data_IF_436552959145
#
_entry.id   IF_436552959145
#
_cell.length_a   1.000
_cell.length_b   1.000
_cell.length_c   1.000
_cell.angle_alpha   90.00
_cell.angle_beta   90.00
_cell.angle_gamma   90.00
#
_symmetry.space_group_name_H-M   'P 1'
#
loop_
_entity.id
_entity.type
_entity.pdbx_description
1 polymer ?
#
# COMPACT_ATOMS: atom_id res chain seq x y z
N UNK A 1 -0.06 -3.27 7.00
CA UNK A 1 -0.56 -2.19 5.58
C UNK A 1 0.62 -2.33 4.82
N UNK A 2 0.86 -3.08 3.35
CA UNK A 2 1.34 -3.90 2.11
C UNK A 2 1.60 -2.37 0.93
N UNK A 3 2.41 -1.96 0.73
CA UNK A 3 2.04 -0.95 -0.51
C UNK A 3 3.08 -1.43 -1.69
N UNK A 4 3.14 -1.42 -2.66
CA UNK A 4 4.08 -1.81 -3.68
C UNK A 4 4.21 -0.87 -5.23
N UNK A 5 5.35 -0.77 -5.56
CA UNK A 5 5.85 0.05 -7.03
C UNK A 5 6.60 -0.56 -7.84
N UNK A 6 6.04 -0.38 -8.69
CA UNK A 6 6.94 -1.21 -9.99
C UNK A 6 7.80 -0.21 -11.19
N UNK A 7 8.64 0.25 -11.22
CA UNK A 7 9.71 0.85 -11.84
C UNK A 7 10.74 -0.05 -12.26
N UNK A 8 11.57 0.56 -13.38
CA UNK A 8 12.61 0.51 -14.02
C UNK A 8 13.77 0.23 -13.25
N UNK A 9 14.76 -0.52 -13.37
CA UNK A 9 15.73 -1.23 -12.14
C UNK A 9 16.68 0.53 -11.67
N UNK A 10 16.86 1.19 -12.80
CA UNK A 10 16.99 2.74 -12.55
C UNK A 10 16.43 3.01 -12.22
N UNK A 11 15.61 3.20 -12.36
CA UNK A 11 14.77 4.46 -11.28
C UNK A 11 14.11 4.04 -10.02
N UNK A 12 14.57 2.76 -9.13
CA UNK A 12 14.17 1.88 -8.00
C UNK A 12 14.46 3.38 -6.94
N UNK A 13 16.08 3.99 -7.02
CA UNK A 13 16.11 4.57 -5.79
C UNK A 13 15.24 5.73 -5.84
N UNK A 14 14.92 6.80 -7.15
CA UNK A 14 13.89 7.69 -7.39
C UNK A 14 12.81 7.24 -6.61
N UNK A 15 12.31 6.06 -7.05
CA UNK A 15 10.97 5.62 -6.61
C UNK A 15 10.70 5.58 -5.39
N UNK A 16 11.75 4.29 -4.56
CA UNK A 16 11.96 4.29 -2.86
C UNK A 16 11.95 6.14 -2.47
N UNK A 17 12.60 7.13 -2.93
CA UNK A 17 12.80 8.49 -2.26
C UNK A 17 11.51 9.13 -2.56
N UNK A 18 10.79 9.28 -3.69
CA UNK A 18 9.38 9.36 -4.15
C UNK A 18 8.46 9.29 -2.79
N UNK A 19 8.47 7.75 -2.80
CA UNK A 19 7.34 7.04 -1.38
C UNK A 19 7.42 7.56 -0.35
N UNK A 20 8.95 7.98 0.40
CA UNK A 20 9.03 7.82 1.47
C UNK A 20 8.79 9.53 1.94
N UNK A 21 8.89 10.24 0.83
CA UNK A 21 8.38 11.14 0.80
C UNK A 21 6.80 11.18 0.94
N UNK A 22 6.34 10.58 0.07
CA UNK A 22 4.62 10.25 0.37
C UNK A 22 4.08 9.63 1.62
N UNK A 23 5.00 9.09 2.39
CA UNK A 23 4.60 8.62 3.66
C UNK A 23 5.04 9.89 4.72
N UNK A 24 6.10 10.22 4.28
CA UNK A 24 6.11 11.41 5.63
C UNK A 24 5.52 13.03 5.27
N UNK A 25 5.80 12.96 3.97
CA UNK A 25 5.15 14.50 3.55
C UNK A 25 3.96 14.56 2.62
N UNK A 26 3.17 13.94 3.19
CA UNK A 26 2.13 13.64 2.17
C UNK A 26 0.99 14.99 1.81
N UNK A 27 1.21 15.24 0.34
CA UNK A 27 0.17 16.42 0.27
C UNK A 27 -0.94 16.41 0.62
N UNK A 28 -1.28 17.67 0.96
CA UNK A 28 -3.05 17.71 1.11
C UNK A 28 -3.36 18.45 0.57
N UNK A 29 -4.23 17.72 -0.60
CA UNK A 29 -4.88 18.67 -1.80
C UNK A 29 -6.26 18.20 -2.02
N UNK A 30 -7.13 18.62 -1.63
CA UNK A 30 -8.77 18.83 -1.67
C UNK A 30 -9.06 17.78 -2.67
N UNK A 31 -8.63 18.57 -4.00
CA UNK A 31 -9.53 18.16 -5.20
C UNK A 31 -8.99 16.74 -5.64
N UNK A 32 -7.97 16.46 -5.16
CA UNK A 32 -7.05 14.84 -4.89
C UNK A 32 -7.88 13.93 -3.93
N UNK A 33 -8.21 14.82 -2.79
CA UNK A 33 -9.17 13.61 -2.05
C UNK A 33 -10.04 13.46 -2.17
N UNK A 34 -11.26 14.63 -3.27
CA UNK A 34 -12.30 14.50 -3.93
C UNK A 34 -12.23 13.45 -5.11
N UNK A 35 -11.75 13.19 -5.68
CA UNK A 35 -11.08 12.26 -6.78
C UNK A 35 -11.00 11.27 -5.98
N UNK A 36 -10.39 10.19 -5.46
CA UNK A 36 -10.02 9.17 -4.46
C UNK A 36 -11.50 8.61 -4.07
N UNK A 37 -12.17 9.97 -3.69
CA UNK A 37 -12.96 9.71 -2.67
C UNK A 37 -14.35 9.11 -3.70
N UNK A 38 -14.61 9.25 -4.69
CA UNK A 38 -15.32 9.28 -6.12
C UNK A 38 -14.90 7.97 -6.37
N UNK A 39 -13.77 7.67 -6.62
CA UNK A 39 -12.94 6.19 -7.91
C UNK A 39 -13.04 5.42 -6.77
N UNK A 40 -12.97 5.48 -5.52
CA UNK A 40 -12.87 4.10 -4.52
C UNK A 40 -14.59 3.66 -4.07
N UNK A 41 -15.52 4.99 -4.26
CA UNK A 41 -16.79 4.58 -4.17
C UNK A 41 -17.16 3.66 -5.59
N UNK A 42 -16.69 4.45 -6.56
CA UNK A 42 -16.96 3.47 -8.04
C UNK A 42 -16.69 1.98 -7.97
N UNK A 43 -15.51 1.91 -7.84
CA UNK A 43 -15.20 0.96 -7.33
C UNK A 43 -15.85 -0.18 -6.49
N UNK A 44 -16.23 0.07 -5.14
CA UNK A 44 -16.87 -0.48 -4.65
C UNK A 44 -17.88 -0.99 -5.22
N UNK A 45 -19.11 -0.09 -5.75
CA UNK A 45 -20.40 -0.25 -6.93
C UNK A 45 -20.16 -1.24 -7.95
N UNK A 46 -18.94 -1.25 -8.29
CA UNK A 46 -18.50 -1.62 -9.52
C UNK A 46 -18.17 -3.35 -9.31
N UNK A 47 -17.19 -3.38 -8.23
CA UNK A 47 -16.84 -4.79 -7.78
C UNK A 47 -17.92 -5.83 -7.57
N UNK A 48 -16.85 -6.99 -8.19
CA UNK A 48 -18.31 -8.18 -8.15
C UNK A 48 -17.51 -9.33 -7.37
N UNK A 49 -17.46 -10.22 -6.56
CA UNK A 49 -16.73 -11.48 -5.83
C UNK A 49 -17.03 -12.79 -6.64
N UNK A 50 -16.44 -12.92 -7.58
CA UNK A 50 -16.74 -14.23 -8.67
C UNK A 50 -16.90 -15.54 -7.93
N UNK A 51 -17.57 -16.52 -7.82
CA UNK A 51 -17.77 -17.72 -7.29
C UNK A 51 -17.06 -18.41 -7.20
N UNK A 52 -15.71 -18.44 -7.43
CA UNK A 52 -14.20 -19.36 -7.12
C UNK A 52 -13.47 -18.11 -6.18
N UNK A 53 -14.25 -17.18 -5.83
CA UNK A 53 -13.08 -15.94 -5.06
C UNK A 53 -14.68 -15.86 -3.46
N UNK A 54 -15.51 -16.64 -3.57
CA UNK A 54 -16.54 -16.24 -2.61
C UNK A 54 -15.83 -16.90 -1.18
N UNK A 55 -15.28 -18.56 -1.41
CA UNK A 55 -14.92 -18.90 0.40
C UNK A 55 -13.50 -17.93 0.24
N UNK A 56 -12.44 -18.24 -0.19
CA UNK A 56 -11.29 -17.30 0.39
C UNK A 56 -11.81 -15.68 0.51
N UNK A 57 -12.70 -15.24 0.02
CA UNK A 57 -13.42 -13.74 0.89
C UNK A 57 -13.68 -14.13 1.93
N UNK A 58 -14.87 -14.99 2.22
CA UNK A 58 -15.07 -15.41 3.43
C UNK A 58 -14.56 -15.86 3.87
N UNK A 59 -13.55 -16.45 3.89
CA UNK A 59 -12.34 -16.82 5.01
C UNK A 59 -11.30 -15.58 5.72
N UNK A 60 -11.10 -14.72 4.59
CA UNK A 60 -10.26 -13.54 5.01
C UNK A 60 -10.70 -12.55 5.81
N UNK A 61 -12.26 -12.39 4.94
CA UNK A 61 -13.08 -11.82 6.35
C UNK A 61 -13.27 -12.05 8.08
N UNK A 62 -12.95 -13.71 7.85
CA UNK A 62 -13.46 -14.16 8.94
C UNK A 62 -12.29 -14.47 9.71
N UNK A 63 -11.37 -14.41 9.45
CA UNK A 63 -9.90 -14.46 10.03
C UNK A 63 -8.91 -13.02 10.62
N UNK A 64 -10.03 -11.94 9.81
CA UNK A 64 -10.24 -10.73 10.64
C UNK A 64 -11.22 -10.23 11.19
N UNK A 65 -11.55 -11.42 12.24
CA UNK A 65 -12.61 -11.45 13.07
C UNK A 65 -14.01 -10.63 12.56
N UNK A 66 -14.65 -10.37 11.19
CA UNK A 66 -15.29 -9.64 10.64
C UNK A 66 -16.23 -10.50 10.02
N UNK A 67 -17.45 -10.14 10.97
CA UNK A 67 -18.94 -10.90 10.71
C UNK A 67 -20.06 -10.55 9.40
N UNK A 68 -19.38 -9.61 8.75
CA UNK A 68 -19.85 -9.34 7.96
C UNK A 68 -19.34 -8.46 5.70
N UNK A 69 -19.33 -8.28 5.45
CA UNK A 69 -19.32 -7.74 4.42
C UNK A 69 -18.58 -6.38 4.71
N UNK A 70 -17.28 -6.23 4.35
CA UNK A 70 -16.22 -4.59 4.85
C UNK A 70 -16.78 -3.86 4.15
N UNK A 71 -16.75 -4.09 2.84
CA UNK A 71 -17.08 -3.30 1.96
C UNK A 71 -18.69 -2.39 2.14
N UNK A 72 -20.05 -3.21 2.95
CA UNK A 72 -21.14 -2.50 2.97
C UNK A 72 -20.64 -1.12 3.94
N UNK A 73 -19.58 -1.36 5.01
CA UNK A 73 -19.10 -0.35 6.06
C UNK A 73 -18.19 0.82 5.38
N UNK A 74 -17.27 0.28 4.64
CA UNK A 74 -16.86 1.35 3.81
C UNK A 74 -17.83 2.17 2.86
N UNK A 75 -18.39 1.40 1.75
CA UNK A 75 -19.35 1.99 1.12
C UNK A 75 -20.21 3.25 2.17
N UNK A 76 -20.28 3.28 3.43
CA UNK A 76 -21.12 3.97 4.19
C UNK A 76 -20.65 5.08 4.68
N UNK A 77 -19.40 4.49 4.98
CA UNK A 77 -18.22 5.38 5.65
C UNK A 77 -17.50 6.56 5.08
N UNK A 78 -17.16 6.44 4.17
CA UNK A 78 -16.23 6.76 3.01
C UNK A 78 -16.90 8.46 2.41
N UNK A 79 -18.45 8.41 2.45
CA UNK A 79 -18.79 9.49 2.01
C UNK A 79 -18.95 10.85 2.96
N UNK A 80 -18.82 10.24 4.21
CA UNK A 80 -18.50 11.27 5.28
C UNK A 80 -17.22 11.88 6.01
N UNK A 81 -15.88 11.02 5.30
CA UNK A 81 -14.71 11.24 5.41
C UNK A 81 -14.19 12.72 4.87
N UNK A 82 -13.00 13.28 5.63
CA UNK A 82 -12.84 14.86 4.90
C UNK A 82 -11.40 14.95 4.81
N UNK A 83 -10.80 15.29 4.12
CA UNK A 83 -9.43 15.45 4.14
C UNK A 83 -8.36 15.47 5.37
N UNK A 84 -9.07 16.06 6.35
CA UNK A 84 -8.30 16.08 7.33
C UNK A 84 -8.36 15.23 8.14
N UNK A 85 -8.90 13.81 7.92
CA UNK A 85 -9.30 12.49 8.48
C UNK A 85 -8.31 11.92 7.89
N UNK A 86 -7.88 11.74 6.89
CA UNK A 86 -6.42 11.42 6.23
C UNK A 86 -4.93 11.73 6.57
N UNK A 87 -5.34 13.72 6.29
CA UNK A 87 -3.98 13.88 7.22
C UNK A 87 -3.74 13.24 8.68
N UNK A 88 -4.54 13.34 9.31
CA UNK A 88 -4.63 12.73 10.54
C UNK A 88 -3.52 11.13 10.48
N UNK A 89 -4.62 10.70 10.21
CA UNK A 89 -4.08 9.23 9.76
C UNK A 89 -2.62 8.72 8.97
N UNK A 90 -1.93 9.60 8.29
CA UNK A 90 -1.19 9.96 7.81
C UNK A 90 -0.35 10.65 9.19
N UNK A 91 -0.38 11.13 9.65
CA UNK A 91 0.85 11.34 10.64
C UNK A 91 0.65 10.54 11.97
N UNK A 92 -0.57 9.72 12.61
CA UNK A 92 -0.49 8.96 13.42
C UNK A 92 -0.04 7.64 13.24
N UNK A 93 -0.18 6.90 11.98
CA UNK A 93 0.10 5.69 11.29
C UNK A 93 0.72 5.55 10.44
N UNK A 94 1.81 6.46 9.61
CA UNK A 94 2.31 6.34 8.36
C UNK A 94 3.54 7.28 8.55
N UNK A 95 3.87 8.46 8.95
CA UNK A 95 4.92 9.54 9.45
C UNK A 95 5.50 9.11 10.16
N UNK A 96 6.76 8.89 9.86
CA UNK A 96 8.05 8.65 11.01
C UNK A 96 8.17 7.10 11.37
N UNK A 97 7.47 6.24 10.39
CA UNK A 97 7.42 4.96 10.98
C UNK A 97 8.50 3.94 10.51
N UNK A 98 8.52 2.90 11.48
CA UNK A 98 9.95 2.09 10.40
C UNK A 98 9.41 0.83 9.06
N UNK A 99 9.93 1.26 8.17
CA UNK A 99 9.42 0.07 7.27
C UNK A 99 10.27 -0.61 6.68
N UNK A 100 9.81 -2.18 6.74
CA UNK A 100 10.75 -3.43 5.96
C UNK A 100 10.26 -3.26 4.27
N UNK A 101 11.39 -2.53 3.66
CA UNK A 101 11.23 -2.41 1.86
C UNK A 101 11.84 -3.96 1.43
N UNK A 102 11.15 -4.70 0.84
CA UNK A 102 11.44 -5.95 0.11
C UNK A 102 11.71 -4.86 -1.70
N UNK A 103 12.71 -5.32 -2.44
CA UNK A 103 13.25 -5.33 -3.49
C UNK A 103 13.98 -6.37 -4.30
N UNK A 104 12.75 -6.42 -5.56
CA UNK A 104 13.31 -7.51 -6.49
C UNK A 104 13.70 -6.97 -7.68
N UNK A 105 15.02 -6.81 -8.48
CA UNK A 105 15.62 -6.42 -9.63
C UNK A 105 16.85 -7.02 -9.78
N UNK A 106 17.39 -6.61 -11.49
CA UNK A 106 18.81 -6.95 -11.80
C UNK A 106 19.30 -5.88 -10.86
N UNK A 107 20.52 -6.48 -10.03
CA UNK A 107 21.45 -5.81 -8.84
C UNK A 107 22.44 -5.21 -9.55
N UNK A 108 22.60 -5.45 -10.64
CA UNK A 108 23.74 -4.96 -11.08
C UNK A 108 22.91 -3.17 -11.60
N UNK A 109 22.11 -2.86 -12.42
CA UNK A 109 21.03 -1.81 -12.62
C UNK A 109 20.82 -0.99 -11.48
N UNK A 110 20.63 -1.36 -10.14
CA UNK A 110 19.68 -0.95 -8.69
C UNK A 110 21.45 -0.21 -8.50
N UNK A 111 20.80 1.31 -7.78
CA UNK A 111 22.12 2.16 -7.00
C UNK A 111 21.16 2.06 -5.79
N UNK A 112 22.75 0.78 -5.26
CA UNK A 112 22.37 0.19 -3.78
C UNK A 112 23.02 0.88 -2.85
N UNK A 113 23.99 1.85 -3.23
CA UNK A 113 24.55 2.89 -2.12
C UNK A 113 23.78 3.58 -2.36
N UNK A 114 22.41 4.76 -3.19
CA UNK A 114 21.33 5.53 -2.56
C UNK A 114 20.35 4.48 -1.56
N UNK A 115 20.26 3.12 -1.87
CA UNK A 115 19.29 2.41 -1.22
C UNK A 115 19.66 2.15 0.32
N UNK A 116 20.77 2.23 0.43
CA UNK A 116 21.27 1.98 1.85
C UNK A 116 21.04 2.94 2.83
N UNK A 117 20.90 4.57 2.60
CA UNK A 117 19.97 5.22 3.28
C UNK A 117 18.95 4.59 3.65
N UNK A 118 17.94 3.94 3.62
CA UNK A 118 17.13 3.19 4.17
C UNK A 118 16.85 2.27 5.30
N UNK A 119 17.94 1.52 5.17
CA UNK A 119 18.58 1.16 6.05
C UNK A 119 19.61 -0.11 5.39
N UNK A 120 20.07 -1.37 6.44
CA UNK A 120 20.93 -2.19 5.55
C UNK A 120 20.32 -2.83 4.52
N UNK A 121 21.08 -3.20 3.67
CA UNK A 121 20.77 -4.04 2.45
C UNK A 121 21.27 -5.81 3.16
N UNK A 122 20.21 -6.18 3.38
CA UNK A 122 20.16 -8.55 3.36
C UNK A 122 19.73 -8.91 1.77
N UNK A 123 20.79 -9.57 1.10
CA UNK A 123 20.48 -10.42 0.47
C UNK A 123 19.63 -11.95 0.15
N UNK A 124 18.67 -11.88 -0.26
CA UNK A 124 17.82 -13.16 0.38
C UNK A 124 18.34 -14.08 -1.03
N UNK A 125 18.48 -15.34 -1.07
CA UNK A 125 18.41 -16.03 -2.37
C UNK A 125 17.09 -16.74 -2.71
N UNK A 126 17.00 -17.13 -3.54
CA UNK A 126 15.48 -17.99 -3.56
C UNK A 126 15.52 -19.64 -3.20
N UNK A 127 16.68 -20.11 -2.07
CA UNK A 127 16.43 -21.21 -1.38
C UNK A 127 15.84 -20.08 -0.13
N UNK A 128 15.95 -19.55 0.11
CA UNK A 128 15.78 -18.62 1.56
C UNK A 128 14.28 -18.54 1.14
N UNK A 129 13.87 -17.90 0.26
CA UNK A 129 12.50 -17.92 0.06
C UNK A 129 11.40 -18.69 -0.30
N UNK A 130 12.13 -19.76 -0.88
CA UNK A 130 11.19 -20.76 -1.62
C UNK A 130 11.54 -22.07 -0.85
N UNK A 131 12.80 -22.28 0.10
CA UNK A 131 13.13 -23.43 0.85
C UNK A 131 13.70 -24.46 0.43
N UNK A 132 13.46 -24.36 -1.24
CA UNK A 132 14.59 -26.04 -2.40
C UNK A 132 15.52 -25.03 -3.18
#
# INVERSE_FOLDING_TARGET
MIAHITTQNDKVADAADAFDDILNNMPASQPAFELAQQATLSELRNERIIKEDILWYYYNNHKLWQNTDPRIRLYQTIPSLKLKDLVEFQKTYLKDKHYTRFLTGEEKELDLKRLEKFGPLQRVSQKEIFGY
#
